data_IF_996256015571
#
_entry.id   IF_996256015571
#
_cell.length_a   1.000
_cell.length_b   1.000
_cell.length_c   1.000
_cell.angle_alpha   90.00
_cell.angle_beta   90.00
_cell.angle_gamma   90.00
#
_symmetry.space_group_name_H-M   'P 1'
#
loop_
_entity.id
_entity.type
_entity.pdbx_description
1 polymer ?
#
# COMPACT_ATOMS: atom_id res chain seq x y z
N UNK A 1 -50.07 33.05 -5.18
CA UNK A 1 -49.76 32.20 -5.97
C UNK A 1 -48.35 31.27 -5.73
N UNK A 2 -48.75 30.08 -5.28
CA UNK A 2 -47.30 28.89 -5.14
C UNK A 2 -46.29 29.15 -6.07
N UNK A 3 -45.21 29.63 -5.80
CA UNK A 3 -43.82 29.48 -7.00
C UNK A 3 -43.24 27.96 -6.66
N UNK A 4 -43.29 27.15 -7.69
CA UNK A 4 -42.88 25.84 -7.40
C UNK A 4 -41.22 26.28 -7.59
N UNK A 5 -40.62 24.97 -6.88
CA UNK A 5 -38.66 25.12 -6.89
C UNK A 5 -38.69 24.81 -8.40
N UNK A 6 -37.84 24.98 -8.60
CA UNK A 6 -36.74 24.64 -9.87
C UNK A 6 -36.29 23.29 -9.76
N UNK A 7 -36.58 22.55 -8.02
CA UNK A 7 -36.10 21.49 -7.91
C UNK A 7 -37.27 20.25 -8.64
N UNK A 8 -38.24 20.87 -9.12
CA UNK A 8 -39.73 20.04 -9.67
C UNK A 8 -38.40 19.39 -10.91
N UNK A 9 -37.84 20.22 -11.57
CA UNK A 9 -37.45 20.23 -12.81
C UNK A 9 -36.12 19.65 -12.86
N UNK A 10 -34.66 20.28 -11.98
CA UNK A 10 -33.39 19.80 -12.32
C UNK A 10 -32.88 19.59 -11.14
N UNK A 11 -32.11 18.23 -11.34
CA UNK A 11 -31.35 17.73 -10.20
C UNK A 11 -30.36 18.36 -10.23
N UNK A 12 -29.43 19.17 -10.99
CA UNK A 12 -28.35 19.73 -10.86
C UNK A 12 -27.96 20.26 -9.41
N UNK A 13 -29.04 20.63 -8.48
CA UNK A 13 -28.27 21.07 -7.18
C UNK A 13 -27.70 22.30 -7.07
N UNK A 14 -27.32 23.42 -8.14
CA UNK A 14 -26.80 24.55 -8.24
C UNK A 14 -27.38 25.36 -8.49
N UNK A 15 -28.96 25.78 -8.40
CA UNK A 15 -30.35 26.48 -8.24
C UNK A 15 -30.22 27.23 -6.57
N UNK A 16 -30.32 28.76 -7.11
CA UNK A 16 -31.41 29.24 -5.85
C UNK A 16 -32.43 29.09 -5.20
N UNK A 17 -32.45 27.71 -4.36
CA UNK A 17 -33.73 27.39 -4.33
C UNK A 17 -33.96 27.53 -2.71
N UNK A 18 -35.27 28.33 -2.37
CA UNK A 18 -35.34 28.49 -0.39
C UNK A 18 -35.50 27.04 0.02
N UNK A 19 -35.44 26.12 -0.42
CA UNK A 19 -35.16 24.86 0.41
C UNK A 19 -33.97 25.04 1.06
N UNK A 20 -33.81 24.20 2.23
CA UNK A 20 -32.36 24.11 2.39
C UNK A 20 -31.49 22.87 1.82
N UNK A 21 -30.13 23.39 1.30
CA UNK A 21 -29.36 22.69 0.26
C UNK A 21 -29.18 21.04 0.56
N UNK A 22 -29.94 20.27 0.40
CA UNK A 22 -29.43 18.90 0.33
C UNK A 22 -28.56 18.80 -0.71
N UNK A 23 -27.52 18.81 0.20
CA UNK A 23 -26.28 18.34 -0.39
C UNK A 23 -26.56 17.35 -0.94
N UNK A 24 -26.28 16.69 -2.44
CA UNK A 24 -26.24 15.17 -3.03
C UNK A 24 -24.93 14.89 -2.70
N UNK A 25 -23.83 15.40 -2.29
CA UNK A 25 -22.69 15.15 -1.86
C UNK A 25 -22.31 15.66 -0.22
N UNK A 26 -22.53 14.61 0.74
CA UNK A 26 -22.10 14.75 1.91
C UNK A 26 -20.62 15.54 1.71
N UNK A 27 -19.90 16.14 2.61
CA UNK A 27 -18.29 16.42 2.60
C UNK A 27 -17.99 15.61 3.70
N UNK A 28 -18.59 14.17 3.16
CA UNK A 28 -17.34 13.00 3.76
C UNK A 28 -15.91 13.39 3.61
N UNK A 29 -15.34 14.54 4.54
CA UNK A 29 -13.90 14.50 4.43
C UNK A 29 -12.76 13.52 4.04
N UNK A 30 -13.68 12.06 3.76
CA UNK A 30 -12.49 11.09 3.82
C UNK A 30 -12.82 10.60 2.40
N UNK A 31 -11.46 10.77 1.81
CA UNK A 31 -10.45 10.89 0.35
C UNK A 31 -11.16 9.47 -0.22
N UNK A 32 -11.22 9.40 -1.49
CA UNK A 32 -11.44 8.30 -1.96
C UNK A 32 -10.37 7.73 -2.67
N UNK A 33 -10.08 6.03 -1.50
CA UNK A 33 -8.77 5.56 -1.31
C UNK A 33 -8.68 4.82 -2.50
N UNK A 34 -9.52 4.80 -4.14
CA UNK A 34 -9.48 3.84 -4.65
C UNK A 34 -9.46 4.58 -5.94
N UNK A 35 -8.49 4.83 -6.18
CA UNK A 35 -7.36 5.29 -7.57
C UNK A 35 -6.75 4.34 -8.56
N UNK A 36 -6.50 4.48 -9.41
CA UNK A 36 -5.55 3.65 -10.20
C UNK A 36 -4.22 3.74 -9.87
N UNK A 37 -3.85 4.86 -9.35
CA UNK A 37 -2.38 4.64 -8.38
C UNK A 37 -2.86 3.32 -7.96
N UNK A 38 -3.34 3.89 -6.81
CA UNK A 38 -3.91 2.55 -5.61
C UNK A 38 -3.88 1.43 -5.97
N UNK A 39 -4.77 0.73 -7.29
CA UNK A 39 -4.55 -0.54 -7.60
C UNK A 39 -3.16 -0.78 -8.57
N UNK A 40 -2.61 0.02 -8.96
CA UNK A 40 -1.40 0.32 -9.97
C UNK A 40 0.08 -0.45 -8.69
N UNK A 41 -0.36 0.08 -7.93
CA UNK A 41 0.80 0.63 -7.14
C UNK A 41 0.89 0.19 -5.37
N UNK A 42 0.31 -1.02 -5.21
CA UNK A 42 -0.09 -1.54 -3.70
C UNK A 42 1.67 -2.15 -3.05
N UNK A 43 1.35 -1.52 -1.63
CA UNK A 43 2.58 -1.69 -0.73
C UNK A 43 2.28 -2.92 -0.96
N UNK A 44 3.86 -3.31 -0.97
CA UNK A 44 4.27 -4.86 -1.11
C UNK A 44 5.23 -4.74 -0.03
N UNK A 45 4.38 -6.05 0.57
CA UNK A 45 5.51 -6.31 1.98
C UNK A 45 6.66 -6.83 2.06
N UNK A 46 7.52 -7.13 0.78
CA UNK A 46 8.51 -7.92 0.60
C UNK A 46 9.79 -7.17 0.40
N UNK A 47 10.03 -5.99 1.38
CA UNK A 47 11.15 -5.38 1.48
C UNK A 47 12.47 -5.75 2.22
N UNK A 48 12.26 -7.17 2.71
CA UNK A 48 13.19 -8.04 3.53
C UNK A 48 14.42 -8.21 2.88
N UNK A 49 15.34 -7.66 3.07
CA UNK A 49 16.46 -8.26 2.30
C UNK A 49 16.64 -9.36 2.06
N UNK A 50 17.21 -10.09 0.78
CA UNK A 50 17.04 -11.34 0.58
C UNK A 50 18.46 -12.32 1.53
N UNK A 51 17.68 -13.24 1.58
CA UNK A 51 18.57 -14.75 2.14
C UNK A 51 19.75 -14.98 1.15
N UNK A 52 21.47 -14.61 2.11
CA UNK A 52 22.28 -14.22 1.02
C UNK A 52 22.26 -15.98 0.59
N UNK A 53 23.10 -16.00 -0.31
CA UNK A 53 23.24 -17.39 -0.90
C UNK A 53 25.11 -17.91 -0.33
N UNK A 54 25.43 -17.21 0.89
CA UNK A 54 26.98 -17.67 1.41
C UNK A 54 26.53 -18.94 1.79
N UNK A 55 27.50 -19.47 1.60
CA UNK A 55 27.38 -21.28 2.54
C UNK A 55 27.63 -20.63 3.84
N UNK A 56 26.33 -20.92 4.69
CA UNK A 56 27.07 -20.95 6.14
C UNK A 56 28.41 -20.89 6.46
N UNK A 57 29.22 -20.29 7.49
CA UNK A 57 30.05 -20.47 8.09
C UNK A 57 29.78 -21.22 9.60
N UNK A 58 29.61 -22.61 9.16
CA UNK A 58 29.37 -23.50 10.16
C UNK A 58 30.79 -24.62 9.93
N UNK A 59 31.33 -24.13 11.53
CA UNK A 59 32.56 -24.34 11.78
C UNK A 59 32.74 -25.84 11.42
N UNK A 60 33.52 -26.42 10.54
CA UNK A 60 33.58 -27.95 10.10
C UNK A 60 34.83 -28.37 10.82
N UNK A 61 35.03 -28.60 11.81
CA UNK A 61 36.02 -29.40 12.99
C UNK A 61 36.42 -30.59 11.98
N UNK A 62 37.89 -30.30 12.13
CA UNK A 62 38.48 -31.48 11.35
C UNK A 62 38.44 -32.71 11.91
N UNK A 63 37.86 -33.43 11.50
CA UNK A 63 37.66 -34.81 13.12
C UNK A 63 39.12 -35.61 12.71
N UNK A 64 39.60 -35.30 11.97
CA UNK A 64 41.38 -36.09 11.95
C UNK A 64 42.56 -34.61 12.33
N UNK A 65 43.07 -35.01 14.06
CA UNK A 65 44.60 -34.77 13.92
C UNK A 65 45.22 -34.49 13.02
N UNK A 66 46.16 -33.57 12.88
CA UNK A 66 47.11 -33.08 11.87
C UNK A 66 48.39 -33.91 12.37
N UNK A 67 48.23 -34.72 11.16
CA UNK A 67 50.08 -35.61 11.33
C UNK A 67 51.18 -34.71 11.08
N UNK A 68 52.02 -34.70 12.20
CA UNK A 68 53.45 -34.40 12.27
C UNK A 68 54.67 -34.29 11.50
N UNK A 69 54.14 -35.27 10.34
CA UNK A 69 55.38 -35.50 9.43
C UNK A 69 55.87 -34.42 8.65
N UNK A 70 57.30 -33.90 8.87
CA UNK A 70 57.86 -33.09 7.81
C UNK A 70 59.09 -33.78 6.97
N UNK A 71 59.35 -33.41 5.75
CA UNK A 71 59.98 -34.24 4.91
C UNK A 71 62.00 -33.36 4.94
N UNK A 72 62.18 -33.21 5.91
CA UNK A 72 63.35 -32.96 6.21
C UNK A 72 64.42 -33.80 6.81
N UNK A 73 64.91 -34.09 5.09
CA UNK A 73 66.07 -35.14 5.06
C UNK A 73 67.28 -34.51 4.23
#
# INVERSE_FOLDING_TARGET
>A
MKRKCICELCSCGRHHCPHLPTKIYDKTEKPCLLSEYTENYPLYHSYLPRESFKPRMEYRKGSIPMEGLTTAS
#
